data_IF_215283363250
#
_entry.id   IF_215283363250
#
_cell.length_a   1.000
_cell.length_b   1.000
_cell.length_c   1.000
_cell.angle_alpha   90.00
_cell.angle_beta   90.00
_cell.angle_gamma   90.00
#
_symmetry.space_group_name_H-M   'P 1'
#
loop_
_entity.id
_entity.type
_entity.pdbx_description
1 polymer ?
#
# COMPACT_ATOMS: atom_id res chain seq x y z
N UNK A 1 0.12 -5.96 15.92
CA UNK A 1 0.26 -4.61 15.79
C UNK A 1 -0.66 -3.60 16.51
N UNK A 2 0.36 -2.43 16.70
CA UNK A 2 -0.15 -1.34 17.47
C UNK A 2 -1.70 -0.51 15.87
N UNK A 3 -2.56 -0.31 17.42
CA UNK A 3 -3.77 0.41 15.77
C UNK A 3 -3.42 1.51 14.85
N UNK A 4 -2.58 2.05 15.67
CA UNK A 4 -1.91 2.93 14.64
C UNK A 4 -0.93 2.75 13.46
N UNK A 5 -0.39 1.73 13.73
CA UNK A 5 0.54 1.30 12.34
C UNK A 5 -0.65 0.36 11.78
N UNK A 6 -1.35 -0.34 11.99
CA UNK A 6 -2.82 -0.80 11.10
C UNK A 6 -3.38 0.17 10.13
N UNK A 7 -3.69 1.31 10.63
CA UNK A 7 -4.45 2.49 10.40
C UNK A 7 -3.49 3.05 9.20
N UNK A 8 -1.73 3.19 9.70
CA UNK A 8 -1.20 3.49 8.54
C UNK A 8 -0.88 3.01 7.31
N UNK A 9 -0.87 1.66 7.35
CA UNK A 9 -0.62 0.28 6.28
C UNK A 9 -2.01 0.46 5.75
N UNK A 10 -3.37 0.86 6.08
CA UNK A 10 -4.42 1.08 5.77
C UNK A 10 -4.31 2.06 4.54
N UNK A 11 -4.14 3.19 4.96
CA UNK A 11 -3.90 4.43 4.42
C UNK A 11 -3.21 4.47 2.91
N UNK A 12 -1.62 4.10 3.44
CA UNK A 12 -1.27 3.40 2.42
C UNK A 12 -1.57 2.76 1.22
N UNK A 13 -2.44 1.87 1.63
CA UNK A 13 -2.67 0.90 0.53
C UNK A 13 -3.83 1.69 -0.15
N UNK A 14 -4.97 2.76 0.81
CA UNK A 14 -5.94 3.14 0.13
C UNK A 14 -5.48 4.37 -0.93
N UNK A 15 -4.25 4.90 -0.33
CA UNK A 15 -3.72 6.04 -0.97
C UNK A 15 -2.81 5.59 -2.59
N UNK A 16 -2.40 4.39 -2.24
CA UNK A 16 -1.84 3.83 -3.35
C UNK A 16 -3.00 3.27 -4.21
N UNK A 17 -3.96 2.79 -3.76
CA UNK A 17 -4.87 2.55 -5.25
C UNK A 17 -6.35 4.23 -5.64
N UNK A 18 -5.55 5.02 -5.13
CA UNK A 18 -6.04 5.84 -5.81
C UNK A 18 -4.95 6.38 -6.68
N UNK A 19 -4.14 6.63 -6.25
CA UNK A 19 -2.30 6.46 -7.42
C UNK A 19 -2.31 6.03 -8.52
N UNK A 20 -2.88 4.31 -8.59
CA UNK A 20 -2.99 3.89 -9.40
C UNK A 20 -3.99 3.92 -10.67
N UNK A 21 -5.61 4.15 -10.19
CA UNK A 21 -6.66 4.38 -10.75
C UNK A 21 -7.01 5.81 -10.90
N UNK A 22 -5.62 7.15 -10.53
CA UNK A 22 -5.96 8.32 -11.58
C UNK A 22 -5.48 8.19 -12.83
N UNK A 23 -6.36 8.55 -13.75
CA UNK A 23 -5.49 8.37 -14.98
C UNK A 23 -4.72 10.19 -15.03
N UNK A 24 -3.27 9.95 -14.43
CA UNK A 24 -2.57 11.24 -14.67
C UNK A 24 -2.10 11.63 -16.23
N UNK A 25 -2.89 12.48 -16.68
CA UNK A 25 -3.03 13.46 -17.77
C UNK A 25 -1.95 14.22 -17.48
N UNK A 26 -0.75 14.32 -17.38
CA UNK A 26 0.61 15.03 -16.96
C UNK A 26 1.38 15.63 -17.90
N UNK A 27 1.76 16.17 -18.48
CA UNK A 27 2.64 17.17 -18.94
C UNK A 27 3.81 17.37 -18.26
N UNK A 28 4.53 16.99 -19.30
CA UNK A 28 6.43 16.70 -18.76
C UNK A 28 6.50 17.82 -17.96
N UNK A 29 7.53 17.25 -16.63
CA UNK A 29 8.17 16.45 -16.43
C UNK A 29 7.71 15.07 -15.16
N UNK A 30 5.91 15.51 -14.72
CA UNK A 30 5.35 14.80 -13.92
C UNK A 30 4.95 13.42 -14.03
N UNK A 31 5.14 13.32 -15.70
CA UNK A 31 4.80 11.55 -15.98
C UNK A 31 6.15 10.98 -15.55
N UNK A 32 6.90 11.33 -15.61
CA UNK A 32 8.60 10.40 -14.96
C UNK A 32 8.07 10.45 -13.34
N UNK A 33 7.48 11.11 -12.37
CA UNK A 33 7.23 11.07 -11.13
C UNK A 33 6.04 10.06 -10.70
N UNK A 34 4.84 10.14 -11.99
CA UNK A 34 3.56 9.45 -11.75
C UNK A 34 4.24 7.49 -12.47
N UNK A 35 5.13 7.04 -12.93
CA UNK A 35 5.77 6.02 -13.47
C UNK A 35 6.08 5.57 -11.69
N UNK A 36 7.18 6.01 -11.37
CA UNK A 36 7.33 6.10 -9.90
C UNK A 36 6.54 5.99 -9.48
N UNK A 37 5.99 6.65 -8.85
CA UNK A 37 4.54 6.38 -7.96
C UNK A 37 3.72 5.49 -8.16
N UNK A 38 3.84 4.76 -9.13
CA UNK A 38 2.49 3.74 -9.68
C UNK A 38 3.40 2.28 -9.41
N UNK A 39 4.61 2.42 -9.89
CA UNK A 39 5.02 0.98 -9.26
C UNK A 39 5.24 0.92 -7.95
N UNK A 40 5.76 2.23 -7.36
CA UNK A 40 5.92 2.27 -5.68
C UNK A 40 4.10 1.82 -5.23
N UNK A 41 3.13 1.93 -5.64
CA UNK A 41 1.93 2.25 -5.57
C UNK A 41 1.50 0.63 -5.66
N UNK A 42 2.11 -0.13 -7.00
CA UNK A 42 1.92 -1.69 -7.12
C UNK A 42 2.80 -2.26 -6.16
N UNK A 43 3.90 -1.99 -5.68
CA UNK A 43 4.65 -2.71 -4.64
C UNK A 43 4.09 -2.50 -2.64
N UNK A 44 2.93 -1.22 -2.94
CA UNK A 44 2.29 -1.04 -1.55
C UNK A 44 1.31 -2.10 -1.44
N UNK A 45 0.44 -1.82 -2.86
CA UNK A 45 -0.51 -2.90 -2.76
C UNK A 45 -0.63 -4.51 -2.47
N UNK A 46 0.76 -4.82 -2.85
CA UNK A 46 1.09 -6.38 -2.42
C UNK A 46 1.52 -6.79 -1.22
N UNK A 47 2.59 -5.57 -0.66
CA UNK A 47 2.90 -5.76 0.49
C UNK A 47 2.10 -5.47 2.00
N UNK A 48 0.88 -4.50 1.55
CA UNK A 48 -0.05 -4.14 2.69
C UNK A 48 -1.07 -5.51 2.91
N UNK A 49 -1.52 -6.06 1.98
CA UNK A 49 -2.35 -7.46 2.62
C UNK A 49 -1.35 -8.88 2.72
N UNK A 50 -0.39 -8.79 2.45
CA UNK A 50 1.18 -9.78 2.88
C UNK A 50 1.32 -9.12 4.40
N UNK A 51 1.39 -8.27 4.69
CA UNK A 51 1.78 -7.89 6.34
C UNK A 51 0.62 -7.95 7.48
N UNK A 52 -0.46 -7.64 6.66
CA UNK A 52 -1.76 -7.93 7.52
C UNK A 52 -2.10 -9.06 7.43
N UNK A 53 -1.57 -10.43 6.69
CA UNK A 53 -1.84 -11.66 6.71
C UNK A 53 -0.76 -12.32 7.66
N UNK A 54 0.37 -12.13 7.27
CA UNK A 54 1.36 -12.45 8.19
C UNK A 54 0.89 -11.95 10.20
N UNK A 55 0.51 -10.77 10.23
CA UNK A 55 0.19 -10.60 11.80
C UNK A 55 -1.25 -11.13 11.87
N UNK A 56 -1.65 -11.79 11.26
CA UNK A 56 -2.87 -12.20 11.59
C UNK A 56 -2.70 -14.03 11.91
N UNK A 57 -1.40 -14.37 11.09
CA UNK A 57 -1.19 -16.09 11.52
C UNK A 57 -0.13 -16.02 12.59
N UNK A 58 0.36 -15.14 13.08
CA UNK A 58 1.50 -14.77 14.40
C UNK A 58 0.10 -14.60 15.31
N UNK A 59 -0.93 -14.11 15.36
CA UNK A 59 -1.93 -13.72 16.37
C UNK A 59 -2.84 -14.96 16.32
N UNK A 60 -2.70 -15.76 15.77
CA UNK A 60 -3.52 -16.91 15.31
C UNK A 60 -2.90 -18.22 16.23
N UNK A 61 -1.15 -17.97 16.23
CA UNK A 61 -0.08 -19.36 16.47
C UNK A 61 0.06 -19.00 17.45
N UNK A 62 0.20 -17.70 17.91
CA UNK A 62 0.06 -17.25 19.61
C UNK A 62 -0.72 -17.41 20.50
N UNK A 63 -2.00 -17.97 19.82
CA UNK A 63 -3.64 -18.39 20.64
C UNK A 63 -3.51 -19.68 20.72
N UNK A 64 -2.85 -20.67 20.16
CA UNK A 64 -2.89 -22.12 20.44
C UNK A 64 -1.76 -22.77 21.13
#
# INVERSE_FOLDING_TARGET
MERTELYHVLTLFLFSMVVLNTNFSLTFPASALARVASVVAFLVAILAPSYLLADLFVTVADRF
#
